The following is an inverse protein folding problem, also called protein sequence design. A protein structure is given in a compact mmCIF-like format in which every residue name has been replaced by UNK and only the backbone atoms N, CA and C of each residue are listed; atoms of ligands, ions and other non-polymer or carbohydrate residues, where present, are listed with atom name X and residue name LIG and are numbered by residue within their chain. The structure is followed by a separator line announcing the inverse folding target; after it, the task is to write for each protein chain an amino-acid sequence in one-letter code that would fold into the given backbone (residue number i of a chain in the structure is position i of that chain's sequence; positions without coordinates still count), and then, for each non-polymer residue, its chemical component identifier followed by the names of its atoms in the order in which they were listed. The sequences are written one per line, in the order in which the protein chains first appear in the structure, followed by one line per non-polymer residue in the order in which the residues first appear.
data_IF_209951892844
#
_entry.id   IF_209951892844
#
_cell.length_a   1.000
_cell.length_b   1.000
_cell.length_c   1.000
_cell.angle_alpha   90.00
_cell.angle_beta   90.00
_cell.angle_gamma   90.00
#
_symmetry.space_group_name_H-M   'P 1'
#
loop_
_entity.id
_entity.type
_entity.pdbx_description
1 polymer ?
#
# COMPACT_ATOMS: atom_id res chain seq x y z
N UNK A 1 9.67 14.03 12.21
CA UNK A 1 9.69 13.42 11.13
C UNK A 1 9.72 12.18 10.69
N UNK A 2 8.85 11.28 9.97
CA UNK A 2 9.23 9.40 10.09
C UNK A 2 10.78 8.93 9.71
N UNK A 3 11.55 9.93 8.76
CA UNK A 3 13.06 10.13 8.50
C UNK A 3 14.29 10.18 9.53
N UNK A 4 13.79 10.81 10.80
CA UNK A 4 14.51 10.93 12.05
C UNK A 4 14.64 9.31 13.04
N UNK A 5 13.10 8.74 12.83
CA UNK A 5 12.94 7.75 13.38
C UNK A 5 13.33 6.51 12.16
N UNK A 6 13.97 6.59 11.24
CA UNK A 6 14.59 5.47 10.87
C UNK A 6 13.91 4.64 10.42
N UNK A 7 12.67 5.27 10.15
CA UNK A 7 10.82 4.61 9.78
C UNK A 7 9.95 5.16 8.50
N UNK A 8 9.41 3.98 7.81
CA UNK A 8 8.67 4.30 7.25
C UNK A 8 7.14 4.01 7.59
N UNK A 9 6.54 4.97 6.70
CA UNK A 9 5.15 4.54 7.14
C UNK A 9 4.55 3.98 5.96
N UNK A 10 3.60 2.86 6.18
CA UNK A 10 2.52 2.72 4.70
C UNK A 10 1.42 2.34 4.79
N UNK A 11 0.48 2.70 3.52
CA UNK A 11 -0.72 2.70 4.29
C UNK A 11 -1.77 2.52 3.42
N UNK A 12 -2.52 1.57 3.00
CA UNK A 12 -3.31 0.50 1.47
C UNK A 12 -4.60 0.91 2.45
N UNK A 13 -5.43 1.60 1.20
CA UNK A 13 -7.01 1.74 1.02
C UNK A 13 -7.94 0.68 0.12
N UNK A 14 -8.46 0.01 0.27
CA UNK A 14 -8.79 -1.18 -0.86
C UNK A 14 -10.96 -0.45 -0.91
N UNK A 15 -10.78 -0.24 -2.33
CA UNK A 15 -12.11 0.14 -2.35
C UNK A 15 -13.04 -0.70 -3.72
N UNK A 16 -14.01 -1.01 -3.45
CA UNK A 16 -14.81 -2.02 -4.67
C UNK A 16 -14.73 -0.56 -5.60
N UNK A 17 -15.41 -1.11 -6.94
CA UNK A 17 -15.33 -0.40 -8.37
C UNK A 17 -16.45 0.47 -8.36
N UNK A 18 -17.23 0.97 -7.51
CA UNK A 18 -18.21 2.15 -7.07
C UNK A 18 -16.94 3.39 -6.21
N UNK A 19 -16.17 2.79 -5.53
CA UNK A 19 -15.55 3.28 -4.36
C UNK A 19 -15.66 3.19 -3.09
N UNK A 20 -16.73 2.22 -2.84
CA UNK A 20 -17.07 2.23 -1.48
C UNK A 20 -15.83 1.62 -0.50
N UNK A 21 -15.54 2.10 0.78
CA UNK A 21 -14.83 1.74 0.86
C UNK A 21 -14.98 0.70 1.51
N UNK A 22 -13.85 -0.78 1.35
CA UNK A 22 -13.80 -1.95 2.31
C UNK A 22 -12.87 -2.27 3.55
N UNK A 23 -12.08 -1.82 3.07
CA UNK A 23 -11.32 -1.99 4.38
C UNK A 23 -9.88 -1.22 3.89
N UNK A 24 -9.14 -0.90 5.30
CA UNK A 24 -7.40 -0.20 5.13
C UNK A 24 -6.33 -1.13 6.14
N UNK A 25 -5.56 -1.04 6.14
CA UNK A 25 -4.39 -1.56 6.16
C UNK A 25 -3.06 -0.23 6.35
N UNK A 26 -2.61 -0.08 7.87
CA UNK A 26 -1.28 0.42 8.10
C UNK A 26 -0.56 -0.26 8.82
N UNK A 27 0.86 -0.31 8.61
CA UNK A 27 1.90 -0.69 9.08
C UNK A 27 3.22 0.71 9.26
N UNK A 28 4.25 0.05 10.43
CA UNK A 28 5.39 1.13 10.68
C UNK A 28 6.74 0.15 10.31
N UNK A 29 7.55 0.39 9.14
CA UNK A 29 8.67 -0.43 9.06
C UNK A 29 9.86 0.00 9.17
N UNK A 30 11.14 -0.70 9.89
CA UNK A 30 12.53 0.16 9.48
C UNK A 30 13.13 0.63 7.99
N UNK A 31 13.92 1.73 8.08
CA UNK A 31 14.43 2.30 6.81
C UNK A 31 15.19 1.06 6.33
N UNK A 32 14.97 0.48 5.10
CA UNK A 32 16.25 -0.58 4.33
C UNK A 32 16.21 -0.87 2.83
N UNK A 33 14.36 -1.13 3.35
CA UNK A 33 13.85 -0.83 1.97
C UNK A 33 13.13 -0.24 1.24
N UNK A 34 12.83 0.07 -0.51
CA UNK A 34 12.26 1.01 -0.83
C UNK A 34 10.71 1.50 -0.52
N UNK A 35 10.44 2.06 0.20
CA UNK A 35 9.11 2.36 1.12
C UNK A 35 8.16 2.04 0.14
N UNK A 36 7.81 2.65 -1.24
CA UNK A 36 7.15 2.22 -2.19
C UNK A 36 6.86 1.03 -2.90
N UNK A 37 7.83 0.38 -3.51
CA UNK A 37 7.90 -1.06 -3.45
C UNK A 37 7.13 -1.54 -2.43
N UNK A 38 7.79 -1.29 -0.95
CA UNK A 38 6.99 -1.95 -0.14
C UNK A 38 5.40 -2.26 0.27
N UNK A 39 5.35 -0.88 0.06
CA UNK A 39 3.61 -0.09 0.10
C UNK A 39 3.01 -1.23 -0.82
N UNK A 40 3.43 -1.25 -2.20
CA UNK A 40 2.48 -1.38 -3.09
C UNK A 40 2.76 -3.25 -2.92
N UNK A 41 3.88 -3.86 -2.66
CA UNK A 41 3.52 -5.40 -2.42
C UNK A 41 3.04 -5.66 -1.10
N UNK A 42 2.81 -4.66 -0.26
CA UNK A 42 1.84 -5.04 0.61
C UNK A 42 0.26 -5.08 1.12
N UNK A 43 0.32 -3.67 -0.21
CA UNK A 43 -0.86 -3.28 -0.84
C UNK A 43 -1.69 -4.53 -1.54
N UNK A 44 -0.79 -5.32 -2.77
CA UNK A 44 -1.48 -6.55 -3.32
C UNK A 44 -1.84 -7.50 -2.20
N UNK A 45 -0.59 -8.23 -1.13
CA UNK A 45 -0.75 -8.96 -0.49
C UNK A 45 -2.56 -8.59 0.59
N UNK A 46 -2.55 -7.50 0.79
CA UNK A 46 -3.84 -7.13 1.58
C UNK A 46 -5.11 -7.56 0.60
N UNK A 47 -4.88 -6.73 -0.44
CA UNK A 47 -5.92 -6.96 -1.78
C UNK A 47 -6.29 -7.91 -1.97
N UNK A 48 -5.46 -9.11 -1.97
CA UNK A 48 -5.27 -10.58 -2.32
C UNK A 48 -6.55 -11.86 -1.00
N UNK A 49 -6.23 -10.88 0.18
CA UNK A 49 -6.83 -11.52 1.18
C UNK A 49 -8.63 -11.08 0.83
N UNK A 50 -8.89 -10.01 0.65
CA UNK A 50 -10.10 -9.17 0.34
C UNK A 50 -10.96 -9.17 -0.68
N UNK A 51 -10.08 -9.45 -1.87
CA UNK A 51 -10.48 -9.37 -3.41
C UNK A 51 -10.51 -10.52 -4.76
N UNK A 52 -11.38 -10.73 -4.91
CA UNK A 52 -11.34 -12.54 -5.42
C UNK A 52 -11.22 -12.36 -6.67
N UNK A 53 -11.19 -11.26 -7.68
CA UNK A 53 -11.00 -11.42 -8.95
C UNK A 53 -10.31 -10.01 -9.74
N UNK A 54 -10.47 -9.31 -9.25
CA UNK A 54 -9.40 -8.03 -10.06
C UNK A 54 -8.80 -6.86 -8.90
N UNK A 55 -7.73 -6.08 -9.61
CA UNK A 55 -7.26 -5.13 -8.17
C UNK A 55 -6.76 -4.17 -8.89
N UNK A 56 -7.01 -3.32 -9.44
CA UNK A 56 -6.44 -2.02 -9.58
C UNK A 56 -5.32 -0.84 -8.19
N UNK A 57 -3.94 -1.07 -9.11
CA UNK A 57 -3.27 -0.36 -7.89
C UNK A 57 -2.98 1.35 -8.32
N UNK A 58 -3.14 1.97 -7.47
CA UNK A 58 -3.39 3.61 -7.70
C UNK A 58 -2.15 4.14 -6.57
N UNK A 59 -1.06 5.14 -6.79
CA UNK A 59 -0.35 5.45 -5.89
C UNK A 59 0.10 7.14 -6.32
N UNK A 60 1.10 7.91 -5.99
CA UNK A 60 1.43 9.00 -6.54
C UNK A 60 3.23 8.70 -6.89
N UNK A 61 3.88 7.94 -6.02
CA UNK A 61 5.00 7.20 -7.04
C UNK A 61 4.83 6.79 -8.50
N UNK A 62 5.67 7.36 -9.52
CA UNK A 62 6.13 7.10 -10.54
C UNK A 62 6.70 5.75 -10.76
N UNK A 63 7.86 5.58 -9.54
CA UNK A 63 8.42 4.57 -9.68
C UNK A 63 7.93 3.13 -9.94
N UNK A 64 6.26 3.36 -9.13
CA UNK A 64 6.11 2.01 -8.59
C UNK A 64 4.47 1.41 -9.47
N UNK A 65 4.16 3.01 -10.86
CA UNK A 65 2.69 2.42 -11.62
C UNK A 65 3.62 2.24 -13.20
N UNK A 66 4.33 1.70 -12.69
CA UNK A 66 5.08 1.39 -14.14
C UNK A 66 4.96 -0.52 -14.53
#
# INVERSE_FOLDING_TARGET
MFEDLKKIGVGVVVRDAQGLFIAAYSYIEEIGSDAEVLDVARGLEFAAIVCLFDVTVEGDSVNVIR
#
